data_IF_427873163742
#
_entry.id   IF_427873163742
#
_cell.length_a   1.000
_cell.length_b   1.000
_cell.length_c   1.000
_cell.angle_alpha   90.00
_cell.angle_beta   90.00
_cell.angle_gamma   90.00
#
_symmetry.space_group_name_H-M   'P 1'
#
loop_
_entity.id
_entity.type
_entity.pdbx_description
1 polymer ?
#
# COMPACT_ATOMS: atom_id res chain seq x y z
N UNK A 1 -64.07 15.46 13.40
CA UNK A 1 -63.03 15.33 12.04
C UNK A 1 -61.97 15.02 12.99
N UNK A 2 -61.07 13.97 12.94
CA UNK A 2 -59.76 13.52 14.10
C UNK A 2 -58.58 14.15 13.06
N UNK A 3 -57.55 14.91 13.24
CA UNK A 3 -56.68 15.45 12.69
C UNK A 3 -55.49 14.20 13.07
N UNK A 4 -55.02 13.58 12.03
CA UNK A 4 -53.95 12.66 11.89
C UNK A 4 -53.06 13.58 11.98
N UNK A 5 -52.28 13.12 12.87
CA UNK A 5 -50.53 13.85 13.31
C UNK A 5 -50.12 12.70 13.02
N UNK A 6 -49.08 12.94 11.46
CA UNK A 6 -47.88 12.05 11.28
C UNK A 6 -46.57 12.69 12.26
N UNK A 7 -46.33 12.03 12.98
CA UNK A 7 -45.07 11.45 13.90
C UNK A 7 -44.29 11.00 12.75
N UNK A 8 -43.21 11.82 11.81
CA UNK A 8 -41.98 11.57 10.98
C UNK A 8 -40.79 11.44 12.29
N UNK A 9 -40.51 9.96 12.17
CA UNK A 9 -39.32 9.20 13.24
C UNK A 9 -38.10 9.98 12.11
N UNK A 10 -37.39 10.17 12.65
CA UNK A 10 -35.67 10.82 12.02
C UNK A 10 -35.08 9.56 12.15
N UNK A 11 -35.13 8.32 10.53
CA UNK A 11 -33.94 7.54 10.59
C UNK A 11 -32.65 7.94 10.71
N UNK A 12 -31.98 8.20 12.23
CA UNK A 12 -30.61 8.22 12.08
C UNK A 12 -30.01 7.06 11.71
N UNK A 13 -29.74 7.49 10.86
CA UNK A 13 -28.34 6.30 9.75
C UNK A 13 -27.48 6.38 10.92
N UNK A 14 -27.46 5.37 11.91
CA UNK A 14 -26.10 4.96 12.49
C UNK A 14 -25.09 4.24 11.56
N UNK A 15 -23.92 5.01 10.62
CA UNK A 15 -23.13 4.37 10.06
C UNK A 15 -22.30 3.69 11.54
N UNK A 16 -22.44 2.80 11.71
CA UNK A 16 -21.85 1.35 12.29
C UNK A 16 -20.59 1.72 12.08
N UNK A 17 -19.67 2.25 13.22
CA UNK A 17 -18.41 1.92 12.92
C UNK A 17 -17.92 0.74 13.01
N UNK A 18 -18.60 -0.75 12.38
CA UNK A 18 -18.28 -2.08 12.93
C UNK A 18 -17.19 -2.05 12.32
N UNK A 19 -15.95 -1.23 11.98
CA UNK A 19 -14.50 -1.35 11.18
C UNK A 19 -13.41 -1.72 11.88
N UNK A 20 -13.82 -1.44 12.75
CA UNK A 20 -12.00 -1.75 14.18
C UNK A 20 -11.78 -2.97 15.04
N UNK A 21 -13.36 -3.91 14.84
CA UNK A 21 -12.90 -5.18 16.06
C UNK A 21 -12.53 -6.47 15.21
N UNK A 22 -12.13 -6.24 13.65
CA UNK A 22 -11.97 -7.30 13.13
C UNK A 22 -10.39 -7.14 12.52
N UNK A 23 -9.47 -7.11 13.00
CA UNK A 23 -8.61 -6.74 12.64
C UNK A 23 -7.41 -7.99 13.28
N UNK A 24 -6.60 -8.77 12.74
CA UNK A 24 -5.58 -9.82 12.99
C UNK A 24 -4.43 -9.22 13.20
N UNK A 25 -3.86 -9.66 14.32
CA UNK A 25 -2.60 -9.40 14.92
C UNK A 25 -1.31 -10.31 14.29
N UNK A 26 -0.71 -9.85 13.79
CA UNK A 26 0.32 -10.74 12.73
C UNK A 26 1.65 -10.45 14.24
N UNK A 27 1.77 -9.24 14.51
CA UNK A 27 3.42 -9.22 15.73
C UNK A 27 2.53 -8.01 16.47
N UNK A 28 3.26 -7.93 17.57
CA UNK A 28 3.16 -6.69 19.10
C UNK A 28 4.08 -6.13 18.75
N UNK A 29 5.58 -6.74 18.31
CA UNK A 29 6.45 -5.46 18.59
C UNK A 29 6.66 -4.76 17.25
N UNK A 30 7.74 -3.90 17.09
CA UNK A 30 7.44 -2.76 16.20
C UNK A 30 8.29 -3.20 14.73
N UNK A 31 9.27 -4.45 15.12
CA UNK A 31 9.53 -4.82 13.90
C UNK A 31 8.64 -6.06 12.98
N UNK A 32 7.48 -6.18 13.72
CA UNK A 32 6.42 -6.78 12.75
C UNK A 32 5.80 -5.64 12.32
N UNK A 33 5.62 -4.63 12.21
CA UNK A 33 4.96 -3.76 11.40
C UNK A 33 4.96 -3.73 10.06
N UNK A 34 3.90 -3.42 9.41
CA UNK A 34 4.04 -3.75 7.84
C UNK A 34 3.47 -2.61 6.83
N UNK A 35 5.12 -1.98 6.17
CA UNK A 35 4.64 -1.20 5.08
C UNK A 35 4.06 -1.39 3.57
N UNK A 36 4.34 -2.65 3.45
CA UNK A 36 3.97 -2.98 2.24
C UNK A 36 3.32 -4.59 1.76
N UNK A 37 2.58 -5.04 1.04
CA UNK A 37 1.92 -6.50 1.28
C UNK A 37 1.68 -6.66 -0.25
N UNK A 38 1.80 -8.15 -0.29
CA UNK A 38 1.24 -8.53 -1.69
C UNK A 38 0.41 -9.79 -1.28
N UNK A 39 -0.32 -10.68 -2.27
CA UNK A 39 -0.80 -11.95 -2.15
C UNK A 39 -0.42 -12.99 -3.22
N UNK A 40 0.12 -13.82 -2.66
CA UNK A 40 0.65 -15.23 -3.88
C UNK A 40 0.10 -16.40 -2.99
N UNK A 41 -0.97 -16.74 -4.23
CA UNK A 41 -1.70 -18.43 -4.14
C UNK A 41 -2.10 -18.12 -2.64
N UNK A 42 -3.16 -17.32 -2.03
CA UNK A 42 -3.54 -17.57 -0.95
C UNK A 42 -2.69 -16.84 0.49
N UNK A 43 -1.44 -16.96 0.28
CA UNK A 43 -0.25 -16.29 1.28
C UNK A 43 0.24 -15.11 1.08
N UNK A 44 0.09 -14.52 2.13
CA UNK A 44 0.36 -12.99 2.33
C UNK A 44 1.80 -13.13 2.44
N UNK A 45 2.78 -12.35 1.47
CA UNK A 45 3.99 -11.76 1.56
C UNK A 45 4.05 -10.46 1.94
N UNK A 46 4.73 -9.73 2.96
CA UNK A 46 4.57 -8.64 3.98
C UNK A 46 6.32 -7.79 3.97
N UNK A 47 6.83 -6.50 3.90
CA UNK A 47 7.72 -5.99 4.03
C UNK A 47 7.79 -5.28 5.20
N UNK A 48 9.22 -4.68 5.62
CA UNK A 48 8.88 -4.14 6.75
C UNK A 48 10.20 -2.74 6.51
N UNK A 49 9.72 -1.58 7.10
CA UNK A 49 10.67 -0.64 7.56
C UNK A 49 11.86 -0.75 8.09
N UNK A 50 12.29 -2.07 8.58
CA UNK A 50 13.68 -2.28 9.64
C UNK A 50 14.55 -2.12 9.17
N UNK A 51 15.66 -1.09 9.99
CA UNK A 51 16.79 -0.56 9.69
C UNK A 51 18.17 -1.44 10.50
N UNK A 52 17.71 -2.56 11.57
CA UNK A 52 18.95 -2.30 12.11
C UNK A 52 19.33 -4.14 11.58
N UNK A 53 20.47 -4.42 11.49
CA UNK A 53 21.00 -6.15 10.97
C UNK A 53 20.24 -7.22 10.80
N UNK A 54 19.82 -7.49 13.04
CA UNK A 54 18.58 -8.28 13.09
C UNK A 54 17.55 -8.32 12.79
N UNK A 55 17.10 -7.39 12.40
CA UNK A 55 15.43 -7.21 11.91
C UNK A 55 15.21 -7.80 10.77
N UNK A 56 13.63 -8.83 10.50
CA UNK A 56 13.42 -9.04 9.59
C UNK A 56 12.75 -7.71 8.44
N UNK A 57 13.34 -8.47 7.22
CA UNK A 57 13.19 -7.02 5.85
C UNK A 57 11.87 -7.70 5.56
N UNK A 58 11.38 -9.02 5.25
CA UNK A 58 10.12 -9.26 4.88
C UNK A 58 9.51 -10.72 5.02
N UNK A 59 8.49 -10.66 5.47
CA UNK A 59 7.86 -12.34 5.93
C UNK A 59 6.88 -12.66 5.30
N UNK A 60 5.87 -13.77 5.76
CA UNK A 60 5.00 -14.40 5.59
C UNK A 60 4.03 -14.61 6.28
N UNK A 61 2.24 -14.43 5.79
CA UNK A 61 1.64 -14.43 6.59
C UNK A 61 0.84 -15.57 6.13
N UNK A 62 0.72 -16.80 6.81
CA UNK A 62 -0.41 -17.81 6.17
C UNK A 62 -1.65 -17.94 7.23
N UNK A 63 -2.83 -18.12 6.87
CA UNK A 63 -4.05 -18.80 7.46
C UNK A 63 -3.80 -20.04 7.70
N UNK A 64 -4.26 -20.35 9.31
CA UNK A 64 -4.62 -21.92 9.55
C UNK A 64 -5.81 -21.65 9.97
N UNK A 65 -6.70 -22.90 10.64
CA UNK A 65 -6.95 -23.05 11.64
C UNK A 65 -7.59 -22.55 12.74
N UNK A 66 -6.27 -22.52 13.26
CA UNK A 66 -5.33 -21.89 14.71
C UNK A 66 -5.46 -20.34 14.27
N UNK A 67 -5.67 -19.62 13.67
CA UNK A 67 -5.32 -18.21 13.14
C UNK A 67 -4.16 -17.84 12.23
N UNK A 68 -3.58 -16.74 12.56
CA UNK A 68 -2.79 -16.40 11.46
C UNK A 68 -1.54 -16.98 12.17
N UNK A 69 -0.50 -17.30 11.01
CA UNK A 69 0.68 -17.86 11.43
C UNK A 69 1.48 -16.38 10.44
N UNK A 70 2.37 -15.80 11.44
CA UNK A 70 3.79 -15.16 10.91
C UNK A 70 4.90 -15.93 10.72
N UNK A 71 5.54 -15.44 9.82
CA UNK A 71 7.58 -16.14 9.96
C UNK A 71 8.35 -14.76 9.35
N UNK A 72 9.23 -14.72 9.26
CA UNK A 72 10.17 -13.71 8.67
C UNK A 72 10.92 -15.26 7.82
N UNK A 73 11.12 -14.31 6.55
CA UNK A 73 11.79 -14.99 5.40
C UNK A 73 13.27 -14.22 5.51
N UNK A 74 14.07 -15.18 4.74
CA UNK A 74 15.64 -14.88 4.79
C UNK A 74 15.43 -13.65 3.53
N UNK A 75 16.09 -12.88 3.91
CA UNK A 75 16.40 -11.80 2.27
C UNK A 75 17.57 -12.63 1.67
N UNK A 76 16.97 -12.72 0.85
CA UNK A 76 17.76 -13.57 -0.71
C UNK A 76 19.33 -12.92 -1.24
N UNK A 77 19.70 -11.82 -0.42
CA UNK A 77 20.96 -10.95 -0.88
C UNK A 77 21.97 -11.00 0.12
N UNK A 78 22.96 -10.44 -0.03
CA UNK A 78 24.09 -10.09 0.92
C UNK A 78 23.94 -9.02 1.57
N UNK A 79 23.43 -7.77 1.00
CA UNK A 79 23.16 -6.70 1.39
C UNK A 79 21.86 -6.38 1.76
N UNK A 80 21.28 -6.53 3.40
CA UNK A 80 19.94 -6.03 3.00
C UNK A 80 19.88 -4.53 2.89
N UNK A 81 18.30 -4.43 2.80
CA UNK A 81 17.76 -3.33 2.33
C UNK A 81 17.39 -2.45 3.72
N UNK A 82 17.77 -1.41 3.37
CA UNK A 82 17.09 -0.26 4.20
C UNK A 82 15.91 0.62 4.01
N UNK A 83 14.93 0.54 4.68
CA UNK A 83 13.76 1.33 4.47
C UNK A 83 12.92 0.93 3.64
N UNK A 84 12.23 -0.35 3.76
CA UNK A 84 11.60 -0.75 2.56
C UNK A 84 9.95 -0.29 2.95
N UNK A 85 9.57 0.44 1.93
CA UNK A 85 8.24 1.08 2.14
C UNK A 85 6.72 0.39 1.20
N UNK A 86 6.98 -0.39 0.35
CA UNK A 86 6.11 -0.69 -0.68
C UNK A 86 6.25 -2.15 -1.43
N UNK A 87 5.54 -2.88 -1.17
CA UNK A 87 5.97 -4.41 -2.35
C UNK A 87 4.44 -4.55 -3.04
N UNK A 88 4.74 -4.79 -4.38
CA UNK A 88 3.56 -5.24 -5.00
C UNK A 88 4.11 -6.11 -6.27
N UNK A 89 3.54 -6.95 -6.92
CA UNK A 89 3.22 -7.73 -7.66
C UNK A 89 3.82 -7.62 -8.44
N UNK A 90 4.71 -8.37 -10.11
CA UNK A 90 5.11 -7.95 -11.46
C UNK A 90 3.80 -8.41 -11.99
N UNK A 91 3.01 -7.53 -12.74
CA UNK A 91 1.78 -8.03 -13.63
C UNK A 91 2.04 -8.60 -14.54
N UNK A 92 0.85 -10.18 -14.46
CA UNK A 92 1.09 -11.02 -15.11
C UNK A 92 2.18 -12.36 -14.78
N UNK A 93 3.36 -11.99 -13.52
CA UNK A 93 3.94 -13.26 -12.96
C UNK A 93 3.13 -13.66 -11.70
N UNK A 94 2.55 -15.12 -11.58
CA UNK A 94 2.40 -15.62 -10.37
C UNK A 94 3.89 -15.41 -8.95
N UNK A 95 5.05 -15.23 -9.43
CA UNK A 95 6.04 -14.77 -8.37
C UNK A 95 6.56 -13.89 -7.88
N UNK A 96 6.83 -13.20 -9.44
CA UNK A 96 8.02 -12.16 -9.30
C UNK A 96 7.26 -10.77 -8.42
N UNK A 97 7.75 -10.24 -7.57
CA UNK A 97 7.29 -9.10 -7.04
C UNK A 97 8.61 -7.99 -7.06
N UNK A 98 8.26 -6.58 -6.68
CA UNK A 98 9.03 -5.45 -6.13
C UNK A 98 8.68 -4.87 -4.91
N UNK A 99 9.57 -4.91 -4.09
CA UNK A 99 10.36 -4.29 -2.97
C UNK A 99 10.87 -3.14 -3.24
N UNK A 100 10.29 -2.04 -2.78
CA UNK A 100 10.85 -0.50 -3.09
C UNK A 100 10.86 -0.28 -1.85
N UNK A 101 12.64 0.58 -1.64
CA UNK A 101 12.96 1.16 -0.45
C UNK A 101 12.80 2.77 -0.60
N UNK A 102 12.51 3.58 0.62
CA UNK A 102 12.08 5.18 0.78
C UNK A 102 13.14 5.93 -0.44
N UNK A 103 13.92 5.39 -0.59
CA UNK A 103 14.72 5.98 -1.91
C UNK A 103 15.05 5.57 -3.37
N UNK A 104 13.87 4.65 -2.99
CA UNK A 104 13.40 4.60 -4.89
C UNK A 104 14.29 3.25 -5.73
N UNK A 105 15.40 2.61 -4.74
CA UNK A 105 15.81 1.02 -5.04
C UNK A 105 14.76 0.08 -5.25
N UNK A 106 14.39 -0.37 -6.16
CA UNK A 106 13.33 -1.41 -6.46
C UNK A 106 14.02 -2.95 -6.40
N UNK A 107 13.66 -3.48 -5.18
CA UNK A 107 14.37 -5.16 -5.22
C UNK A 107 13.70 -5.70 -6.08
N UNK A 108 14.20 -6.43 -7.04
CA UNK A 108 13.34 -7.21 -7.86
C UNK A 108 13.59 -8.90 -7.35
N UNK A 109 12.20 -9.51 -6.45
CA UNK A 109 12.62 -10.36 -5.77
C UNK A 109 11.72 -11.97 -6.66
N UNK A 110 11.86 -13.15 -6.44
CA UNK A 110 10.99 -14.21 -7.34
C UNK A 110 10.42 -14.62 -6.19
N UNK A 111 9.44 -15.55 -6.08
CA UNK A 111 9.30 -15.87 -4.75
C UNK A 111 8.67 -17.95 -5.31
N UNK A 112 9.93 -18.80 -4.23
CA UNK A 112 9.48 -19.76 -4.98
C UNK A 112 8.88 -20.68 -3.52
N UNK A 113 7.40 -20.51 -4.05
CA UNK A 113 6.31 -21.39 -3.18
C UNK A 113 6.52 -22.54 -2.62
N UNK A 114 7.10 -23.52 -2.96
CA UNK A 114 7.54 -24.71 -2.97
C UNK A 114 8.72 -25.00 -1.86
N UNK A 115 9.65 -24.47 -1.65
CA UNK A 115 10.83 -24.20 -0.85
C UNK A 115 10.42 -23.05 0.03
N UNK A 116 9.29 -22.45 -0.49
CA UNK A 116 9.36 -21.20 1.39
C UNK A 116 10.12 -20.20 0.98
N UNK A 117 10.86 -19.52 -0.49
CA UNK A 117 12.09 -19.30 0.05
C UNK A 117 11.88 -17.79 -1.05
N UNK A 118 13.22 -16.95 -1.10
CA UNK A 118 13.14 -15.82 -1.84
C UNK A 118 14.15 -16.18 -2.93
N UNK A 119 14.38 -15.77 -4.00
CA UNK A 119 15.58 -15.43 -4.87
C UNK A 119 15.46 -13.83 -5.46
N UNK A 120 17.03 -13.40 -5.24
CA UNK A 120 16.99 -12.05 -5.72
C UNK A 120 17.46 -11.91 -7.52
N UNK A 121 16.51 -10.96 -8.15
CA UNK A 121 17.13 -10.76 -9.20
C UNK A 121 17.22 -9.53 -9.77
N UNK A 122 18.06 -8.63 -8.54
CA UNK A 122 18.72 -7.59 -9.03
C UNK A 122 18.16 -6.21 -8.25
N UNK A 123 18.13 -5.29 -8.82
CA UNK A 123 17.33 -4.19 -8.50
C UNK A 123 17.37 -3.03 -9.63
N UNK A 124 16.53 -2.05 -9.46
CA UNK A 124 16.14 -1.15 -10.44
C UNK A 124 15.80 0.35 -9.48
N UNK A 125 16.85 1.16 -10.15
CA UNK A 125 16.88 2.48 -9.55
C UNK A 125 15.80 3.66 -10.00
N UNK A 126 14.69 4.29 -9.20
CA UNK A 126 13.98 5.21 -9.99
C UNK A 126 14.47 6.46 -10.32
N UNK A 127 14.88 6.68 -11.12
CA UNK A 127 16.26 7.80 -11.39
C UNK A 127 15.48 9.50 -10.34
N UNK A 128 16.15 10.41 -10.05
CA UNK A 128 15.76 11.55 -9.81
C UNK A 128 15.19 11.48 -7.83
N UNK A 129 15.40 10.51 -7.64
CA UNK A 129 15.10 11.07 -6.14
C UNK A 129 16.34 11.49 -5.36
N UNK A 130 16.10 12.23 -4.31
CA UNK A 130 16.96 13.37 -3.93
C UNK A 130 16.62 13.23 -2.42
N UNK A 131 17.48 12.95 -1.34
CA UNK A 131 17.04 13.64 0.09
C UNK A 131 16.38 15.17 -0.33
N UNK A 132 14.97 15.17 0.65
CA UNK A 132 14.63 14.53 1.09
C UNK A 132 13.31 14.01 1.36
N UNK A 133 13.88 13.33 -0.40
CA UNK A 133 12.53 12.59 -0.97
C UNK A 133 11.87 10.89 -0.33
N UNK A 134 10.82 10.86 0.28
CA UNK A 134 10.44 9.48 0.82
C UNK A 134 9.28 9.09 0.19
N UNK A 135 9.69 7.77 -0.70
CA UNK A 135 8.92 7.56 -1.53
C UNK A 135 8.24 6.21 -0.81
N UNK A 136 6.62 5.75 -0.22
CA UNK A 136 6.10 5.26 0.03
C UNK A 136 5.10 4.20 -0.32
N UNK A 137 4.75 4.41 -1.81
CA UNK A 137 4.01 3.53 -2.50
C UNK A 137 4.60 3.43 -4.19
N UNK A 138 4.32 2.27 -4.44
CA UNK A 138 4.69 1.65 -5.56
C UNK A 138 3.65 0.74 -6.50
N UNK A 139 3.22 1.27 -7.24
CA UNK A 139 2.22 0.25 -8.14
C UNK A 139 2.49 -0.08 -9.58
N UNK A 140 2.25 -1.23 -9.76
CA UNK A 140 2.75 -1.61 -11.36
C UNK A 140 1.51 -1.75 -12.23
N UNK A 141 1.53 -1.07 -13.48
CA UNK A 141 0.28 -2.23 -14.44
C UNK A 141 0.80 -2.35 -15.72
N UNK A 142 0.56 -3.23 -16.24
CA UNK A 142 0.82 -3.97 -17.95
C UNK A 142 -0.06 -3.67 -18.74
N UNK A 143 1.14 -2.75 -19.64
CA UNK A 143 0.00 -2.23 -20.97
C UNK A 143 0.55 -2.47 -22.75
N UNK A 144 -0.43 -3.40 -22.81
CA UNK A 144 0.37 -4.53 -23.55
C UNK A 144 1.62 -5.14 -23.59
N UNK A 145 2.70 -4.56 -24.18
CA UNK A 145 3.99 -5.34 -23.43
C UNK A 145 5.18 -4.89 -22.82
N UNK A 146 4.55 -3.55 -22.40
CA UNK A 146 5.17 -2.95 -21.46
C UNK A 146 4.93 -2.50 -19.99
N UNK A 147 5.68 -1.79 -19.33
CA UNK A 147 4.95 -1.82 -17.68
C UNK A 147 5.18 -0.45 -17.43
N UNK A 148 3.99 -0.04 -17.07
CA UNK A 148 3.29 1.14 -16.28
C UNK A 148 3.94 1.46 -14.70
N UNK A 149 4.61 1.81 -14.31
CA UNK A 149 4.94 2.23 -12.85
C UNK A 149 4.73 3.35 -12.10
N UNK A 150 4.15 2.79 -10.78
CA UNK A 150 3.54 4.86 -10.63
C UNK A 150 4.17 4.67 -9.13
N UNK A 151 4.92 5.63 -8.63
CA UNK A 151 5.32 5.83 -7.02
C UNK A 151 4.56 7.07 -6.41
N UNK A 152 4.59 6.70 -5.49
CA UNK A 152 4.53 8.04 -4.54
C UNK A 152 5.39 8.65 -3.43
N UNK A 153 5.67 10.53 -3.60
CA UNK A 153 6.19 10.96 -2.50
C UNK A 153 4.88 10.65 -1.63
N UNK A 154 5.58 10.86 -0.18
CA UNK A 154 4.18 10.38 0.94
C UNK A 154 3.59 12.06 1.56
N UNK A 155 4.44 13.24 0.82
CA UNK A 155 3.92 14.37 1.48
C UNK A 155 4.18 14.64 2.97
N UNK A 156 3.47 16.11 3.85
CA UNK A 156 3.66 15.87 5.10
C UNK A 156 2.36 17.13 5.42
N UNK A 157 1.28 17.14 5.99
CA UNK A 157 0.53 17.79 6.90
C UNK A 157 -0.38 18.67 5.73
N UNK A 158 0.46 20.09 5.41
CA UNK A 158 -0.13 20.87 4.39
C UNK A 158 0.23 20.73 3.03
N UNK A 159 1.72 20.03 2.81
CA UNK A 159 2.60 19.78 1.61
C UNK A 159 1.84 18.60 1.09
N UNK A 160 1.34 18.57 -0.24
CA UNK A 160 0.79 17.30 -0.76
C UNK A 160 1.77 16.64 -1.08
N UNK A 161 1.30 15.16 -1.32
CA UNK A 161 1.87 14.26 -1.63
C UNK A 161 1.83 14.40 -3.05
N UNK A 162 3.04 13.63 -3.62
CA UNK A 162 2.98 13.74 -5.11
C UNK A 162 2.98 12.01 -6.02
N UNK A 163 2.52 11.98 -6.80
CA UNK A 163 2.06 10.68 -7.45
C UNK A 163 3.32 10.92 -8.85
N UNK A 164 4.18 10.28 -9.52
CA UNK A 164 4.72 10.15 -10.15
C UNK A 164 4.54 8.78 -10.75
N UNK A 165 4.64 8.97 -11.97
CA UNK A 165 4.74 7.25 -13.41
C UNK A 165 5.82 7.13 -14.27
N UNK A 166 5.73 6.69 -14.84
CA UNK A 166 6.84 5.94 -16.17
C UNK A 166 6.63 4.64 -16.70
N UNK A 167 7.68 4.52 -17.37
CA UNK A 167 7.67 3.37 -18.01
C UNK A 167 9.10 2.75 -17.41
N UNK A 168 8.49 1.93 -17.26
CA UNK A 168 9.81 0.39 -16.97
C UNK A 168 9.98 -0.41 -17.36
N UNK A 169 11.46 -0.67 -17.66
CA UNK A 169 11.83 -2.08 -18.30
C UNK A 169 12.73 -2.79 -17.63
N UNK A 170 12.15 -3.75 -17.55
CA UNK A 170 12.69 -4.92 -16.81
C UNK A 170 14.18 -5.51 -17.45
N UNK A 171 14.13 -5.69 -18.43
CA UNK A 171 15.54 -5.93 -19.56
C UNK A 171 16.53 -5.21 -19.68
N UNK A 172 16.26 -3.70 -19.18
CA UNK A 172 17.22 -2.71 -19.07
C UNK A 172 17.61 -1.87 -17.56
N UNK A 173 16.02 -2.76 -16.86
CA UNK A 173 16.13 -2.03 -15.36
C UNK A 173 16.52 -0.98 -15.48
N UNK A 174 15.31 -0.18 -16.03
CA UNK A 174 15.15 1.46 -16.07
C UNK A 174 14.05 1.25 -15.95
N UNK A 175 13.42 3.03 -15.30
CA UNK A 175 12.51 3.99 -15.28
C UNK A 175 12.77 5.02 -15.98
N UNK A 176 11.93 4.76 -16.96
CA UNK A 176 11.44 6.50 -17.87
C UNK A 176 10.57 7.31 -17.03
N UNK A 177 10.46 7.99 -16.58
CA UNK A 177 9.46 9.00 -15.74
C UNK A 177 8.70 9.41 -17.05
N UNK A 178 7.31 10.05 -17.06
CA UNK A 178 6.82 10.54 -17.72
C UNK A 178 6.26 12.07 -17.59
N UNK A 179 5.55 11.68 -16.38
CA UNK A 179 4.88 12.91 -15.61
C UNK A 179 4.47 12.70 -14.17
N UNK A 180 4.06 13.79 -13.45
CA UNK A 180 3.42 13.39 -11.75
C UNK A 180 2.31 14.41 -11.51
N UNK A 181 1.71 14.26 -10.31
CA UNK A 181 0.42 14.95 -9.80
C UNK A 181 0.65 15.79 -8.49
N UNK A 182 0.25 16.75 -8.06
CA UNK A 182 -0.05 16.56 -6.54
C UNK A 182 -1.25 15.86 -6.03
N UNK A 183 -0.86 15.46 -4.88
CA UNK A 183 -2.30 14.71 -3.91
C UNK A 183 -2.54 15.00 -2.65
N UNK A 184 -3.23 15.39 -2.59
CA UNK A 184 -3.59 15.72 -1.29
C UNK A 184 -5.30 15.14 -0.61
N UNK A 185 -5.36 14.58 0.29
CA UNK A 185 -6.31 14.09 0.91
C UNK A 185 -7.29 14.92 1.80
N UNK A 186 -8.63 15.00 2.20
CA UNK A 186 -9.61 15.23 3.00
C UNK A 186 -9.48 14.96 4.64
N UNK A 187 -8.87 13.47 4.21
CA UNK A 187 -8.74 12.72 6.13
C UNK A 187 -7.41 11.67 6.00
N UNK A 188 -6.65 11.78 6.77
CA UNK A 188 -6.63 12.18 8.00
C UNK A 188 -6.53 13.61 7.67
N UNK A 189 -6.79 14.19 8.96
CA UNK A 189 -6.74 15.90 9.38
C UNK A 189 -5.54 16.20 9.88
N UNK A 190 -4.92 15.44 10.38
CA UNK A 190 -3.55 15.83 11.51
C UNK A 190 -2.43 15.17 11.53
N UNK A 191 -1.30 15.38 11.17
CA UNK A 191 0.38 14.56 10.96
C UNK A 191 0.06 13.73 9.97
N UNK A 192 -0.77 14.45 8.31
CA UNK A 192 -0.98 13.77 7.31
C UNK A 192 0.24 13.34 6.41
N UNK A 193 0.07 11.90 6.36
CA UNK A 193 1.03 11.48 5.18
C UNK A 193 0.55 10.79 3.95
N UNK A 194 0.05 11.70 2.96
CA UNK A 194 -1.06 12.41 2.03
C UNK A 194 -1.00 10.66 1.17
N UNK A 195 0.09 9.90 0.62
CA UNK A 195 0.22 8.87 0.41
C UNK A 195 1.23 7.51 1.36
N UNK A 196 0.54 6.41 1.74
CA UNK A 196 1.35 5.78 2.41
C UNK A 196 2.01 4.38 2.06
N UNK A 197 0.93 4.13 0.69
CA UNK A 197 0.89 2.87 -0.53
C UNK A 197 0.26 3.21 -1.25
N UNK A 198 0.29 2.58 -2.76
CA UNK A 198 -0.24 2.71 -3.42
C UNK A 198 -0.59 1.38 -4.77
N UNK A 199 -1.69 0.85 -5.21
CA UNK A 199 -1.46 -0.17 -6.20
C UNK A 199 -2.35 0.61 -7.35
N UNK A 200 -1.82 -0.06 -8.48
CA UNK A 200 -3.56 0.30 -9.37
C UNK A 200 -3.93 -0.98 -10.20
N UNK A 201 -4.69 -1.21 -10.23
CA UNK A 201 -5.63 -2.06 -10.61
C UNK A 201 -5.91 -2.62 -11.87
N UNK A 202 -6.16 -3.49 -12.22
CA UNK A 202 -5.53 -3.85 -14.06
C UNK A 202 -6.73 -3.07 -15.03
N UNK A 203 -7.36 -2.79 -14.67
CA UNK A 203 -8.35 -1.58 -15.27
C UNK A 203 -7.86 -0.31 -14.90
N UNK A 204 -6.51 -0.06 -14.47
CA UNK A 204 -6.01 1.80 -14.18
C UNK A 204 -6.44 2.04 -13.29
N UNK A 205 -7.22 1.96 -12.18
CA UNK A 205 -7.66 2.64 -11.25
C UNK A 205 -6.47 2.61 -10.17
N UNK A 206 -6.43 3.92 -9.58
CA UNK A 206 -5.61 4.07 -9.06
C UNK A 206 -5.65 3.88 -7.69
N UNK A 207 -5.61 3.26 -6.43
CA UNK A 207 -5.89 3.17 -5.05
C UNK A 207 -4.55 3.07 -4.26
N UNK A 208 -4.62 3.85 -2.93
CA UNK A 208 -3.83 4.40 -2.16
C UNK A 208 -4.27 4.27 -1.07
N UNK A 209 -3.65 4.56 0.25
CA UNK A 209 -3.76 4.87 1.89
C UNK A 209 -3.07 5.80 2.06
N UNK A 210 -3.52 7.03 3.02
CA UNK A 210 -3.38 7.74 3.21
C UNK A 210 -3.54 7.92 5.19
N UNK A 211 -2.30 8.10 5.33
CA UNK A 211 -2.29 8.02 7.20
C UNK A 211 -1.98 9.38 7.82
N UNK A 212 -2.30 9.20 9.03
CA UNK A 212 -1.91 10.05 10.16
C UNK A 212 -0.30 9.69 11.11
N UNK A 213 0.40 10.44 11.17
CA UNK A 213 1.66 10.21 11.67
C UNK A 213 2.21 11.11 12.44
N UNK A 214 1.40 11.20 13.99
CA UNK A 214 2.03 12.11 14.78
C UNK A 214 3.68 11.36 16.02
N UNK A 215 3.93 10.07 15.46
CA UNK A 215 5.06 9.48 15.94
C UNK A 215 4.76 7.98 16.52
N UNK A 216 5.85 7.25 17.18
CA UNK A 216 5.53 5.99 17.34
C UNK A 216 4.34 5.15 18.87
N UNK A 217 3.81 6.77 19.14
CA UNK A 217 2.45 5.97 20.05
C UNK A 217 1.28 6.23 19.59
N UNK A 218 1.37 7.27 18.21
CA UNK A 218 0.03 7.38 17.57
C UNK A 218 -0.93 8.65 18.66
N UNK A 219 -1.78 9.29 18.98
CA UNK A 219 -3.39 7.82 18.17
C UNK A 219 -3.05 7.93 16.35
N UNK A 220 -3.03 6.71 16.03
CA UNK A 220 -3.26 6.79 14.09
C UNK A 220 -4.86 6.91 13.78
N UNK A 221 -4.59 6.66 12.52
CA UNK A 221 -5.66 7.25 11.66
C UNK A 221 -5.09 6.65 9.98
N UNK A 222 -6.18 6.26 9.32
CA UNK A 222 -6.14 6.18 7.97
C UNK A 222 -7.07 5.94 6.86
N UNK A 223 -6.58 6.65 6.54
CA UNK A 223 -8.02 5.65 4.85
C UNK A 223 -7.46 5.56 3.72
N UNK A 224 -8.06 4.68 2.83
CA UNK A 224 -8.57 4.47 1.58
C UNK A 224 -9.16 4.78 0.50
N UNK A 225 -8.43 5.32 -0.58
CA UNK A 225 -8.60 6.29 -1.47
C UNK A 225 -8.65 5.32 -2.37
N UNK A 226 -9.84 5.75 -3.39
CA UNK A 226 -9.43 5.39 -5.31
C UNK A 226 -9.29 7.23 -5.75
N UNK A 227 -7.84 7.51 -6.20
CA UNK A 227 -7.62 8.48 -6.52
C UNK A 227 -7.79 8.91 -8.03
N UNK A 228 -7.45 8.41 -8.86
CA UNK A 228 -7.86 8.19 -10.54
C UNK A 228 -7.99 6.97 -11.10
N UNK A 229 -7.86 7.75 -12.55
CA UNK A 229 -7.20 6.36 -13.42
C UNK A 229 -6.50 6.38 -14.68
N UNK A 230 -5.52 5.45 -14.52
CA UNK A 230 -4.83 5.84 -15.53
C UNK A 230 -5.10 5.34 -17.00
N UNK A 231 -5.31 6.18 -18.42
CA UNK A 231 -5.52 5.27 -19.38
C UNK A 231 -3.98 5.11 -20.57
N UNK A 232 -4.10 4.19 -21.17
CA UNK A 232 -3.70 4.56 -22.49
C UNK A 232 -4.18 4.93 -23.61
N UNK A 233 -3.82 5.67 -24.55
CA UNK A 233 -4.87 6.02 -25.51
C UNK A 233 -3.70 6.75 -26.64
N UNK A 234 -3.72 6.51 -27.90
CA UNK A 234 -2.76 6.62 -28.55
C UNK A 234 -1.25 6.50 -27.93
N UNK A 235 -0.66 5.45 -27.81
CA UNK A 235 0.36 5.47 -27.34
C UNK A 235 0.77 6.08 -26.35
N UNK A 236 0.11 7.29 -25.66
CA UNK A 236 0.52 7.81 -24.45
C UNK A 236 -0.36 7.37 -23.10
N UNK A 237 0.27 7.86 -22.29
CA UNK A 237 -0.19 7.12 -20.69
C UNK A 237 -0.99 8.41 -20.12
N UNK A 238 -1.87 8.84 -19.92
CA UNK A 238 -2.44 10.15 -18.94
C UNK A 238 -2.97 9.72 -18.15
N UNK A 239 -3.23 10.27 -16.81
CA UNK A 239 -3.45 10.33 -15.60
C UNK A 239 -4.94 10.97 -15.12
N UNK A 240 -6.26 10.41 -15.18
CA UNK A 240 -7.45 10.96 -14.79
C UNK A 240 -7.79 11.42 -13.57
N UNK A 241 -7.43 11.95 -12.79
CA UNK A 241 -7.42 12.62 -11.16
C UNK A 241 -9.29 12.68 -10.74
N UNK A 242 -9.78 11.73 -10.34
CA UNK A 242 -11.18 11.78 -9.42
C UNK A 242 -11.11 13.19 -8.75
N UNK A 243 -11.33 14.52 -9.06
CA UNK A 243 -11.56 15.85 -8.30
C UNK A 243 -12.47 15.54 -6.70
N UNK A 244 -11.73 15.70 -5.35
CA UNK A 244 -12.41 15.48 -4.16
C UNK A 244 -12.87 14.06 -4.38
N UNK A 245 -11.93 13.08 -4.12
CA UNK A 245 -11.68 12.11 -3.49
C UNK A 245 -12.14 11.76 -2.63
N UNK A 246 -13.23 11.04 -2.17
CA UNK A 246 -13.54 11.08 -0.71
C UNK A 246 -13.31 9.35 -0.51
N UNK A 247 -13.08 9.25 0.89
CA UNK A 247 -12.43 8.03 1.53
C UNK A 247 -12.88 6.96 1.21
N UNK A 248 -13.19 5.96 0.82
CA UNK A 248 -13.59 4.98 0.42
C UNK A 248 -13.88 3.74 1.80
N UNK A 249 -12.54 3.78 2.77
CA UNK A 249 -12.57 3.35 4.11
C UNK A 249 -11.86 3.90 5.00
N UNK A 250 -12.47 3.58 6.33
CA UNK A 250 -11.52 4.85 7.18
C UNK A 250 -10.82 4.48 8.22
N UNK A 251 -9.96 4.22 9.19
CA UNK A 251 -9.60 3.19 9.88
C UNK A 251 -9.08 4.35 11.38
N UNK A 252 -9.55 4.65 12.45
CA UNK A 252 -9.61 5.33 13.50
C UNK A 252 -8.13 5.14 14.47
N UNK A 253 -8.28 4.17 14.54
CA UNK A 253 -7.05 3.37 15.49
C UNK A 253 -6.03 2.72 14.40
N UNK A 254 -5.70 3.25 13.30
CA UNK A 254 -4.43 2.47 12.52
C UNK A 254 -3.85 3.06 11.67
N UNK A 255 -2.27 2.70 11.59
CA UNK A 255 -1.83 3.15 10.46
C UNK A 255 -1.87 2.02 9.22
N UNK A 256 -2.30 2.49 8.27
CA UNK A 256 -2.63 1.56 7.49
C UNK A 256 -1.39 2.10 6.68
N UNK A 257 -0.42 1.11 5.91
CA UNK A 257 0.83 1.40 5.12
C UNK A 257 1.22 0.16 4.11
N UNK A 258 0.13 -0.64 4.08
CA UNK A 258 0.09 -2.01 3.47
C UNK A 258 -1.57 -1.99 2.88
N UNK A 259 -1.20 -2.10 1.55
CA UNK A 259 -2.82 -1.88 1.09
C UNK A 259 -2.41 -3.25 -0.71
N UNK A 260 -3.26 -4.16 -0.60
CA UNK A 260 -3.28 -5.29 -1.71
C UNK A 260 -4.84 -5.23 -1.91
N UNK A 261 -5.19 -5.29 -3.35
CA UNK A 261 -6.39 -5.30 -4.24
C UNK A 261 -6.53 -6.61 -4.27
N UNK A 262 -8.13 -7.33 -3.66
CA UNK A 262 -8.44 -8.69 -3.67
C UNK A 262 -9.62 -8.70 -4.34
N UNK A 263 -10.77 -9.44 -4.90
CA UNK A 263 -11.90 -10.14 -5.64
C UNK A 263 -13.00 -9.36 -4.81
N UNK A 264 -13.56 -8.57 -4.85
CA UNK A 264 -14.36 -7.17 -4.26
C UNK A 264 -14.23 -6.88 -3.00
N UNK A 265 -12.36 -6.26 -2.75
CA UNK A 265 -11.92 -5.64 -1.77
C UNK A 265 -10.33 -5.01 -1.55
N UNK A 266 -10.12 -5.41 -0.38
CA UNK A 266 -8.60 -5.06 -0.13
C UNK A 266 -8.34 -5.22 0.99
N UNK A 267 -7.22 -6.21 1.13
CA UNK A 267 -6.33 -6.66 2.48
C UNK A 267 -5.89 -5.22 2.43
N UNK A 268 -5.43 -4.85 4.10
CA UNK A 268 -5.20 -3.53 4.89
C UNK A 268 -4.17 -4.00 5.59
N UNK A 269 -2.65 -3.68 5.69
CA UNK A 269 -2.20 -4.16 6.84
C UNK A 269 -1.46 -2.59 7.11
N UNK A 270 -1.16 -2.45 8.48
CA UNK A 270 -0.44 -1.70 9.46
C UNK A 270 0.80 -1.60 9.87
N UNK A 271 1.41 -0.18 9.74
CA UNK A 271 2.35 0.01 10.55
C UNK A 271 2.08 0.85 11.70
N UNK A 272 1.31 0.13 13.06
CA UNK A 272 1.60 1.13 13.88
C UNK A 272 2.61 0.87 14.77
N UNK A 273 3.67 1.11 14.64
CA UNK A 273 4.94 1.46 14.79
C UNK A 273 4.89 0.66 16.21
N UNK A 274 5.07 0.90 17.82
CA UNK A 274 5.61 0.33 18.74
C UNK A 274 4.38 -0.53 18.98
N UNK A 275 3.20 -0.70 18.78
CA UNK A 275 2.07 -1.46 18.86
C UNK A 275 2.02 -2.54 17.53
N UNK A 276 3.21 -2.87 16.82
CA UNK A 276 3.21 -4.11 15.80
C UNK A 276 2.00 -3.35 14.37
N UNK A 277 2.32 -4.83 13.85
CA UNK A 277 1.42 -4.99 12.95
C UNK A 277 0.00 -5.67 12.59
N UNK A 278 -1.02 -5.42 11.77
CA UNK A 278 -2.33 -6.15 11.99
C UNK A 278 -2.58 -5.62 10.66
N UNK A 279 -3.48 -6.70 10.22
CA UNK A 279 -3.92 -6.87 8.93
C UNK A 279 -5.83 -7.04 9.03
N UNK A 280 -6.17 -7.05 7.86
CA UNK A 280 -7.43 -7.13 7.99
C UNK A 280 -8.11 -7.11 6.37
N UNK A 281 -8.88 -7.62 5.88
CA UNK A 281 -9.37 -7.40 4.64
C UNK A 281 -10.84 -7.00 4.78
N UNK A 282 -11.08 -5.69 3.71
CA UNK A 282 -12.79 -5.09 3.52
C UNK A 282 -13.38 -5.02 2.24
N UNK A 283 -14.32 -5.19 2.39
CA UNK A 283 -15.21 -5.41 1.41
C UNK A 283 -15.63 -4.10 0.65
N UNK A 284 -15.67 -4.31 -0.75
CA UNK A 284 -16.61 -2.85 -1.16
C UNK A 284 -18.37 -3.40 -1.08
N UNK A 285 -19.06 -2.18 -0.74
CA UNK A 285 -20.32 -2.24 -0.37
C UNK A 285 -21.47 -2.68 -2.36
#
# INVERSE_FOLDING_TARGET
>A
MPKLIFIILPILLCYLSAQDNDWQLVGKERSAAISGIVTIDGQTIVVHDNKREYEGRIGIITESREGLKYRILEWPDKTLPFDLEALTLIPGSATDMIAMESQGKCHWLVFDQAKMRLAYNGFIQIPGIKWPTNLEGFGLMKVGDKFLAAWGHRGKSKYPGKLFWGWLDFNFRTVKPVDSIEISVEWPTEHVRHISDLKIAENGDCWMSASSDPGDDGPFSSAIYRIGKFKFENNQVSFTRIVNSRPVFRFKTRKVEGIELVENGIIVATDDENFGGYIKTVYFK
#
